data_IF_643431706205
#
_entry.id   IF_643431706205
#
_cell.length_a   1.000
_cell.length_b   1.000
_cell.length_c   1.000
_cell.angle_alpha   90.00
_cell.angle_beta   90.00
_cell.angle_gamma   90.00
#
_symmetry.space_group_name_H-M   'P 1'
#
loop_
_entity.id
_entity.type
_entity.pdbx_description
1 polymer ?
#
# COMPACT_ATOMS: atom_id res chain seq x y z
N UNK A 1 -16.40 -17.84 -60.53
CA UNK A 1 -16.54 -17.71 -59.02
C UNK A 1 -15.41 -16.19 -59.32
N UNK A 2 -15.90 -14.95 -59.51
CA UNK A 2 -15.44 -13.56 -59.86
C UNK A 2 -15.32 -12.84 -58.16
N UNK A 3 -14.34 -12.53 -57.59
CA UNK A 3 -14.79 -11.39 -56.72
C UNK A 3 -14.81 -9.99 -56.74
N UNK A 4 -16.29 -9.26 -56.48
CA UNK A 4 -15.90 -7.96 -56.32
C UNK A 4 -15.77 -7.52 -55.11
N UNK A 5 -14.95 -6.05 -55.75
CA UNK A 5 -14.49 -5.01 -54.34
C UNK A 5 -15.47 -4.13 -53.38
N UNK A 6 -15.16 -3.71 -52.80
CA UNK A 6 -15.19 -2.81 -52.23
C UNK A 6 -16.02 -1.49 -51.25
N UNK A 7 -16.07 -1.65 -49.76
CA UNK A 7 -15.65 -0.49 -49.97
C UNK A 7 -15.36 0.25 -48.43
N UNK A 8 -14.38 1.13 -48.59
CA UNK A 8 -14.49 1.86 -47.04
C UNK A 8 -15.57 2.69 -46.38
N UNK A 9 -15.86 2.65 -45.39
CA UNK A 9 -16.38 4.14 -44.60
C UNK A 9 -15.80 4.25 -43.40
N UNK A 10 -15.33 5.54 -43.35
CA UNK A 10 -14.28 6.27 -42.59
C UNK A 10 -15.41 7.06 -42.17
N UNK A 11 -16.11 6.99 -40.68
CA UNK A 11 -16.88 8.13 -40.18
C UNK A 11 -16.35 8.86 -39.69
N UNK A 12 -16.03 9.99 -39.91
CA UNK A 12 -15.84 11.63 -39.70
C UNK A 12 -16.30 12.01 -37.90
N UNK A 13 -14.98 12.57 -37.29
CA UNK A 13 -14.97 13.37 -36.67
C UNK A 13 -16.04 14.62 -36.53
N UNK A 14 -17.15 14.62 -35.75
CA UNK A 14 -17.68 15.32 -34.90
C UNK A 14 -18.13 15.84 -33.65
N UNK A 15 -17.26 15.89 -33.20
CA UNK A 15 -17.07 16.66 -31.88
C UNK A 15 -17.41 18.21 -31.68
N UNK A 16 -18.32 18.52 -31.32
CA UNK A 16 -19.16 20.07 -31.08
C UNK A 16 -18.22 20.49 -29.77
N UNK A 17 -17.45 22.12 -30.03
CA UNK A 17 -17.06 22.56 -29.22
C UNK A 17 -18.35 22.65 -27.69
N UNK A 18 -17.63 22.29 -26.00
CA UNK A 18 -18.56 22.84 -25.19
C UNK A 18 -18.03 24.30 -24.95
N UNK A 19 -19.13 25.44 -24.44
CA UNK A 19 -18.95 26.87 -23.88
C UNK A 19 -18.49 26.41 -22.98
N UNK A 20 -16.77 27.37 -22.26
CA UNK A 20 -16.71 28.12 -21.47
C UNK A 20 -17.74 28.77 -20.29
N UNK A 21 -18.16 28.41 -19.15
CA UNK A 21 -19.09 29.28 -18.28
C UNK A 21 -17.78 29.92 -17.40
N UNK A 22 -17.39 31.07 -17.34
CA UNK A 22 -16.85 32.23 -16.62
C UNK A 22 -18.20 32.57 -15.72
N UNK A 23 -17.60 32.11 -14.24
CA UNK A 23 -18.26 32.35 -12.57
C UNK A 23 -17.70 33.17 -12.33
N UNK A 24 -17.84 34.33 -12.14
CA UNK A 24 -17.21 35.67 -11.13
C UNK A 24 -17.54 35.45 -9.69
N UNK A 25 -16.98 35.55 -8.95
CA UNK A 25 -17.32 36.20 -7.29
C UNK A 25 -16.54 35.52 -6.43
N UNK A 26 -15.57 36.25 -5.82
CA UNK A 26 -15.07 37.18 -5.22
C UNK A 26 -15.94 37.64 -3.93
N UNK A 27 -15.19 37.05 -2.87
CA UNK A 27 -14.92 37.18 -1.31
C UNK A 27 -13.88 36.77 -0.72
N UNK A 28 -12.69 38.11 -0.61
CA UNK A 28 -11.71 37.57 0.24
C UNK A 28 -11.49 38.14 1.59
N UNK A 29 -11.29 37.26 2.34
CA UNK A 29 -11.80 37.52 3.85
C UNK A 29 -10.76 37.63 4.25
N UNK A 30 -10.47 39.35 4.29
CA UNK A 30 -9.26 40.07 5.31
C UNK A 30 -9.35 40.11 6.53
N UNK A 31 -8.18 39.27 7.36
CA UNK A 31 -8.14 39.31 8.92
C UNK A 31 -7.93 40.97 9.30
N UNK A 32 -8.81 41.62 9.77
CA UNK A 32 -8.78 42.90 10.54
C UNK A 32 -7.99 42.51 11.64
N UNK A 33 -6.87 43.33 11.53
CA UNK A 33 -6.14 43.78 13.31
C UNK A 33 -7.01 44.71 13.96
N UNK A 34 -7.26 44.47 15.16
CA UNK A 34 -7.99 45.24 16.27
C UNK A 34 -6.81 45.97 17.01
N UNK A 35 -6.74 47.18 16.85
CA UNK A 35 -5.84 47.89 17.99
C UNK A 35 -6.95 48.92 18.29
N UNK A 36 -6.86 49.04 19.98
CA UNK A 36 -7.42 50.57 20.61
C UNK A 36 -7.64 49.80 21.90
N UNK A 37 -7.37 50.48 23.02
CA UNK A 37 -7.07 51.17 23.58
C UNK A 37 -7.82 51.42 25.08
N UNK A 38 -7.33 51.43 25.95
CA UNK A 38 -7.53 52.51 27.38
C UNK A 38 -9.04 52.84 27.49
N UNK A 39 -9.59 52.97 28.63
CA UNK A 39 -9.50 53.05 30.42
C UNK A 39 -10.46 52.52 31.30
N UNK A 40 -10.75 52.73 32.54
CA UNK A 40 -10.31 52.13 33.64
C UNK A 40 -10.73 51.77 34.68
N UNK A 41 -10.87 50.82 35.81
CA UNK A 41 -11.65 51.11 36.74
C UNK A 41 -11.26 49.51 37.72
N UNK A 42 -10.85 50.17 39.31
CA UNK A 42 -11.15 49.75 40.56
C UNK A 42 -10.29 48.23 40.73
N UNK A 43 -9.57 48.53 41.71
CA UNK A 43 -8.73 47.47 42.71
C UNK A 43 -9.56 47.00 44.03
N UNK A 44 -9.60 46.15 44.08
CA UNK A 44 -9.09 45.99 45.77
C UNK A 44 -7.65 44.75 45.37
N UNK A 45 -6.97 45.04 46.89
CA UNK A 45 -5.87 44.82 47.29
C UNK A 45 -5.54 43.15 47.60
N UNK A 46 -5.18 42.32 47.47
CA UNK A 46 -4.67 41.10 48.38
C UNK A 46 -3.27 41.02 48.06
N UNK A 47 -2.49 41.32 49.14
CA UNK A 47 -1.02 41.15 49.45
C UNK A 47 -0.41 39.53 48.52
N UNK A 48 0.39 39.46 48.39
CA UNK A 48 0.96 38.39 47.75
C UNK A 48 2.49 38.90 48.47
N UNK A 49 2.96 38.06 49.47
CA UNK A 49 4.18 38.14 50.09
C UNK A 49 5.30 37.05 48.77
N UNK A 50 6.38 37.97 48.29
CA UNK A 50 7.29 37.32 47.59
C UNK A 50 8.03 36.31 48.38
N UNK A 51 8.28 35.40 48.14
CA UNK A 51 9.32 34.35 48.92
C UNK A 51 10.22 34.09 47.54
N UNK A 52 11.84 33.39 47.23
CA UNK A 52 12.21 33.33 46.33
C UNK A 52 13.05 31.59 45.57
N UNK A 53 13.00 31.40 44.71
CA UNK A 53 14.02 30.50 43.86
C UNK A 53 14.09 29.32 44.73
N UNK A 54 13.82 28.64 43.73
CA UNK A 54 14.34 26.97 43.98
C UNK A 54 14.25 26.74 42.15
N UNK A 55 15.51 26.92 41.69
CA UNK A 55 15.61 26.65 40.33
C UNK A 55 16.28 24.97 40.57
N UNK A 56 15.12 24.33 40.01
CA UNK A 56 15.23 22.77 40.12
C UNK A 56 15.51 22.32 38.39
N UNK A 57 16.34 22.57 38.34
CA UNK A 57 17.28 22.24 36.39
C UNK A 57 16.97 20.62 36.77
N UNK A 58 15.58 20.38 36.70
CA UNK A 58 15.28 18.36 36.32
C UNK A 58 15.51 18.34 34.70
N UNK A 59 16.95 17.88 35.14
CA UNK A 59 17.69 17.34 33.49
C UNK A 59 17.01 16.28 33.14
N UNK A 60 15.69 16.28 33.07
CA UNK A 60 15.06 15.28 32.86
C UNK A 60 16.15 14.55 30.86
N UNK A 61 17.18 13.52 30.97
CA UNK A 61 17.44 12.94 30.17
C UNK A 61 16.47 12.15 29.94
N UNK A 62 16.11 12.70 28.54
CA UNK A 62 14.97 12.24 27.75
C UNK A 62 16.20 11.43 26.87
N UNK A 63 16.45 10.12 27.35
CA UNK A 63 16.66 9.42 26.54
C UNK A 63 15.68 8.20 26.04
N UNK A 64 15.42 9.10 24.10
CA UNK A 64 14.51 8.42 23.04
C UNK A 64 15.37 6.96 23.60
N UNK A 65 15.09 6.15 23.93
CA UNK A 65 15.42 4.90 23.04
C UNK A 65 14.70 5.16 21.55
N UNK A 66 15.15 5.30 20.90
CA UNK A 66 14.81 4.81 19.40
C UNK A 66 15.42 3.75 19.02
N UNK A 67 14.42 2.83 19.70
CA UNK A 67 14.31 1.35 19.32
C UNK A 67 14.04 1.51 17.58
N UNK A 68 15.29 1.24 16.91
CA UNK A 68 15.17 0.91 15.77
C UNK A 68 14.98 -0.73 15.82
N UNK A 69 13.88 -0.96 15.09
CA UNK A 69 13.40 -2.14 14.74
C UNK A 69 14.99 -2.86 14.33
N UNK A 70 15.71 -3.54 14.99
CA UNK A 70 16.74 -4.13 14.23
C UNK A 70 16.55 -5.33 13.33
N UNK A 71 16.89 -5.09 12.28
CA UNK A 71 17.03 -5.99 11.00
C UNK A 71 17.05 -7.28 11.47
N UNK A 72 16.24 -8.22 11.70
CA UNK A 72 16.00 -9.83 11.85
C UNK A 72 15.98 -10.17 10.87
N UNK A 73 16.91 -11.77 10.43
CA UNK A 73 17.17 -12.17 9.53
C UNK A 73 17.58 -13.81 9.82
N UNK A 74 16.39 -14.37 9.88
CA UNK A 74 16.54 -15.53 9.82
C UNK A 74 16.38 -16.75 8.97
N UNK A 75 17.06 -17.28 8.61
CA UNK A 75 16.82 -17.89 7.24
C UNK A 75 16.52 -19.42 7.71
N UNK A 76 16.49 -19.99 8.48
CA UNK A 76 15.75 -21.35 9.07
C UNK A 76 14.37 -21.06 9.29
N UNK A 77 14.12 -19.80 9.09
CA UNK A 77 12.23 -19.93 8.50
C UNK A 77 11.95 -20.20 7.51
N UNK A 78 12.67 -20.78 6.28
CA UNK A 78 12.11 -21.31 5.11
C UNK A 78 12.13 -22.61 5.41
N UNK A 79 11.23 -22.62 4.24
CA UNK A 79 11.42 -24.04 3.88
C UNK A 79 12.41 -25.32 3.63
N UNK A 80 12.31 -25.91 4.47
CA UNK A 80 14.06 -26.53 4.33
C UNK A 80 13.59 -27.86 3.36
N UNK A 81 14.50 -27.75 1.95
CA UNK A 81 13.92 -28.65 0.71
C UNK A 81 14.28 -28.40 -0.57
N UNK A 82 14.64 -29.22 -1.50
CA UNK A 82 14.89 -28.88 -2.85
C UNK A 82 13.38 -28.27 -3.70
N UNK A 83 12.35 -28.15 -3.09
CA UNK A 83 10.73 -27.97 -3.70
C UNK A 83 10.42 -26.57 -2.84
N UNK A 84 11.17 -25.50 -4.61
CA UNK A 84 10.61 -23.89 -3.91
C UNK A 84 8.97 -23.84 -4.25
N UNK A 85 8.73 -23.45 -2.80
CA UNK A 85 7.21 -22.89 -2.71
C UNK A 85 7.29 -21.60 -3.04
N UNK A 86 5.80 -20.80 -4.07
CA UNK A 86 5.68 -19.73 -3.84
C UNK A 86 5.27 -18.62 -2.75
N UNK A 87 4.73 -20.03 -1.66
CA UNK A 87 4.20 -18.92 -1.21
C UNK A 87 4.90 -19.64 0.33
N UNK A 88 4.93 -18.68 1.22
CA UNK A 88 5.36 -18.96 2.84
C UNK A 88 4.60 -18.76 3.56
N UNK A 89 4.32 -19.10 4.57
CA UNK A 89 3.45 -18.14 5.82
C UNK A 89 3.96 -19.25 7.15
N UNK A 90 4.79 -18.41 7.87
CA UNK A 90 5.47 -18.36 9.02
C UNK A 90 4.73 -18.19 10.33
N UNK A 91 3.46 -17.38 9.75
CA UNK A 91 2.88 -16.51 11.05
C UNK A 91 1.38 -17.55 10.91
N UNK A 92 1.05 -18.39 10.01
CA UNK A 92 0.03 -19.21 10.46
C UNK A 92 -0.98 -18.61 9.81
N UNK A 93 -1.31 -17.29 9.17
CA UNK A 93 -2.22 -16.43 8.82
C UNK A 93 -3.58 -17.46 7.69
N UNK A 94 -3.08 -18.61 6.77
CA UNK A 94 -4.04 -19.27 6.08
C UNK A 94 -4.22 -20.35 6.41
N UNK A 95 -4.98 -21.00 6.12
CA UNK A 95 -5.38 -22.21 6.33
C UNK A 95 -4.96 -23.31 5.10
N UNK A 96 -4.48 -24.80 5.60
CA UNK A 96 -3.50 -25.18 5.09
C UNK A 96 -4.06 -25.62 3.45
N UNK A 97 -5.47 -25.38 3.14
CA UNK A 97 -6.48 -25.62 1.86
C UNK A 97 -6.70 -24.03 1.12
N UNK A 98 -6.10 -23.06 1.71
CA UNK A 98 -6.02 -21.73 1.54
C UNK A 98 -4.80 -21.78 1.05
N UNK A 99 -3.59 -21.91 1.60
CA UNK A 99 -2.11 -22.02 1.18
C UNK A 99 -2.40 -22.77 0.01
N UNK A 100 -2.87 -23.61 -0.46
CA UNK A 100 -2.43 -25.17 -1.21
C UNK A 100 -3.04 -24.28 -2.96
N UNK A 101 -4.37 -23.81 -2.16
CA UNK A 101 -5.13 -23.03 -3.30
C UNK A 101 -4.30 -21.83 -4.16
N UNK A 102 -3.89 -21.14 -3.30
CA UNK A 102 -3.28 -19.97 -3.20
C UNK A 102 -1.79 -20.53 -4.24
N UNK A 103 -1.12 -21.71 -3.28
CA UNK A 103 0.54 -21.79 -4.11
C UNK A 103 -0.10 -22.52 -5.84
N UNK A 104 -1.46 -22.95 -5.85
CA UNK A 104 -1.58 -23.56 -7.47
C UNK A 104 -2.03 -22.34 -8.32
N UNK A 105 -2.26 -21.20 -7.50
CA UNK A 105 -2.70 -19.82 -8.33
C UNK A 105 -1.55 -19.54 -8.89
N UNK A 106 -0.54 -19.21 -7.73
CA UNK A 106 0.59 -18.53 -8.21
C UNK A 106 1.18 -18.80 -9.37
N UNK A 107 1.41 -20.77 -9.25
CA UNK A 107 2.54 -21.53 -10.15
C UNK A 107 1.88 -21.59 -11.28
N UNK A 108 0.35 -21.31 -11.79
CA UNK A 108 -0.81 -21.22 -13.04
C UNK A 108 -0.01 -19.64 -13.48
N UNK A 109 0.07 -18.28 -12.52
CA UNK A 109 0.45 -16.89 -12.62
C UNK A 109 1.37 -17.32 -13.79
N UNK A 110 2.54 -17.65 -12.84
CA UNK A 110 3.83 -17.78 -13.54
C UNK A 110 4.13 -18.20 -14.54
N UNK A 111 3.51 -19.94 -14.35
CA UNK A 111 3.20 -20.50 -16.07
C UNK A 111 2.84 -19.34 -17.34
N UNK A 112 1.49 -19.21 -16.86
CA UNK A 112 1.16 -18.30 -17.98
C UNK A 112 1.92 -16.73 -18.10
N UNK A 113 2.14 -16.04 -17.56
CA UNK A 113 2.85 -14.66 -17.86
C UNK A 113 4.50 -14.53 -17.88
N UNK A 114 4.79 -15.70 -17.48
CA UNK A 114 6.32 -15.51 -17.03
C UNK A 114 6.64 -14.74 -15.47
N UNK A 115 5.69 -14.53 -15.09
CA UNK A 115 5.90 -13.63 -14.00
C UNK A 115 6.41 -14.30 -12.78
N UNK A 116 7.21 -13.70 -11.80
CA UNK A 116 7.42 -14.69 -9.98
C UNK A 116 6.38 -13.81 -9.30
N UNK A 117 5.17 -14.34 -9.12
CA UNK A 117 4.58 -13.73 -7.64
C UNK A 117 4.66 -14.43 -6.69
N UNK A 118 4.96 -13.97 -5.68
CA UNK A 118 5.69 -14.73 -4.54
C UNK A 118 5.17 -13.76 -3.16
N UNK A 119 4.67 -14.71 -1.78
CA UNK A 119 3.52 -14.35 -0.94
C UNK A 119 4.66 -15.00 0.28
N UNK A 120 4.96 -13.37 1.46
CA UNK A 120 5.47 -14.05 2.18
C UNK A 120 4.38 -13.81 3.36
N UNK A 121 3.94 -14.40 4.34
CA UNK A 121 3.10 -13.98 5.21
C UNK A 121 4.15 -14.26 7.02
N UNK A 122 3.92 -13.14 7.57
CA UNK A 122 5.19 -13.17 8.97
C UNK A 122 4.57 -12.32 9.70
N UNK A 123 5.25 -12.36 10.52
CA UNK A 123 5.21 -11.70 11.82
C UNK A 123 6.31 -11.53 12.89
N UNK A 124 6.57 -10.04 12.91
CA UNK A 124 8.13 -9.25 13.55
C UNK A 124 7.71 -10.32 14.86
N UNK A 125 9.04 -10.73 15.29
CA UNK A 125 10.32 -10.76 14.79
C UNK A 125 10.60 -11.79 14.42
N UNK A 126 9.93 -12.40 14.16
CA UNK A 126 10.27 -13.58 13.12
C UNK A 126 10.13 -13.92 11.76
N UNK A 127 10.88 -13.14 11.24
CA UNK A 127 11.14 -12.79 10.09
C UNK A 127 12.19 -13.80 8.94
N UNK A 128 12.16 -14.11 7.69
CA UNK A 128 13.17 -14.76 6.97
C UNK A 128 14.33 -13.60 6.56
N UNK A 129 13.72 -12.61 6.72
CA UNK A 129 14.08 -11.29 6.15
C UNK A 129 15.00 -11.42 5.02
N UNK A 130 16.15 -10.96 4.71
CA UNK A 130 16.38 -10.92 2.98
C UNK A 130 16.75 -12.59 3.03
N UNK A 131 16.65 -13.26 3.46
CA UNK A 131 17.09 -14.73 2.73
C UNK A 131 16.00 -15.05 1.84
N UNK A 132 14.87 -14.75 1.67
CA UNK A 132 13.86 -14.41 0.88
C UNK A 132 14.46 -14.27 -0.93
N UNK A 133 15.35 -13.40 -0.84
CA UNK A 133 15.65 -13.16 -2.26
C UNK A 133 15.87 -14.01 -2.84
N UNK A 134 17.50 -15.04 -2.23
CA UNK A 134 18.00 -15.71 -2.56
C UNK A 134 17.37 -17.35 -2.69
N UNK A 135 16.05 -17.63 -1.51
CA UNK A 135 15.66 -18.70 -1.40
C UNK A 135 14.18 -18.29 -3.36
N UNK A 136 13.63 -17.64 -3.50
CA UNK A 136 12.91 -17.42 -4.62
C UNK A 136 13.47 -17.04 -6.18
N UNK A 137 15.15 -16.87 -5.63
CA UNK A 137 15.85 -16.18 -7.10
C UNK A 137 15.03 -14.70 -7.38
N UNK A 138 14.77 -13.77 -6.08
CA UNK A 138 14.15 -12.48 -6.93
C UNK A 138 14.68 -11.96 -7.75
N UNK A 139 13.81 -11.37 -8.74
CA UNK A 139 15.03 -10.86 -10.30
C UNK A 139 13.98 -9.74 -10.55
N UNK A 140 13.92 -9.04 -11.62
CA UNK A 140 13.50 -7.87 -12.58
C UNK A 140 11.37 -8.62 -12.69
N UNK A 141 11.73 -9.57 -12.94
CA UNK A 141 10.21 -9.94 -13.52
C UNK A 141 9.47 -10.86 -12.01
N UNK A 142 9.90 -10.08 -10.71
CA UNK A 142 9.13 -11.14 -9.32
C UNK A 142 8.60 -9.86 -8.98
N UNK A 143 7.25 -10.03 -8.12
CA UNK A 143 6.63 -9.40 -7.85
C UNK A 143 6.64 -10.27 -6.36
N UNK A 144 6.79 -9.40 -5.30
CA UNK A 144 6.49 -10.25 -3.47
C UNK A 144 6.03 -9.51 -2.89
N UNK A 145 4.66 -10.00 -2.28
CA UNK A 145 3.77 -9.74 -1.19
C UNK A 145 4.13 -10.22 0.15
N UNK A 146 4.37 -9.04 0.97
CA UNK A 146 4.83 -9.37 2.31
C UNK A 146 3.58 -8.75 3.33
N UNK A 147 2.97 -10.19 4.13
CA UNK A 147 2.01 -9.70 5.14
C UNK A 147 2.31 -9.78 6.50
N UNK A 148 2.48 -8.71 7.08
CA UNK A 148 2.95 -8.57 8.17
C UNK A 148 2.49 -7.31 8.80
N UNK A 149 1.79 -7.76 10.19
CA UNK A 149 0.77 -7.12 10.75
C UNK A 149 1.41 -5.95 11.57
N UNK A 150 3.06 -5.63 11.50
CA UNK A 150 3.67 -4.55 12.19
C UNK A 150 3.67 -3.42 11.98
N UNK A 151 3.34 -3.46 10.61
CA UNK A 151 3.26 -2.18 9.58
C UNK A 151 2.05 -1.72 9.67
N UNK A 152 2.16 -0.51 9.21
CA UNK A 152 0.70 0.60 9.25
C UNK A 152 -0.54 -0.07 8.20
N UNK A 153 0.27 -0.70 7.19
CA UNK A 153 -0.76 -1.52 6.02
C UNK A 153 -0.33 -2.76 6.73
N UNK A 154 -0.93 -3.87 6.50
CA UNK A 154 -0.81 -5.37 6.43
C UNK A 154 0.05 -5.72 5.58
N UNK A 155 -0.19 -5.44 4.27
CA UNK A 155 0.17 -5.40 3.30
C UNK A 155 1.20 -4.66 2.55
N UNK A 156 3.03 -5.41 2.28
CA UNK A 156 3.55 -4.27 1.52
C UNK A 156 4.14 -5.49 0.25
N UNK A 157 3.96 -4.26 -0.95
CA UNK A 157 4.25 -5.15 -2.60
C UNK A 157 5.95 -4.90 -2.53
N UNK A 158 6.86 -5.55 -3.24
CA UNK A 158 8.36 -4.88 -3.58
C UNK A 158 8.26 -5.63 -5.19
N UNK A 159 8.12 -4.90 -6.06
CA UNK A 159 8.30 -5.17 -7.62
C UNK A 159 9.35 -5.02 -8.51
N UNK A 160 9.58 -5.97 -9.08
CA UNK A 160 10.81 -6.19 -10.03
C UNK A 160 10.34 -5.02 -11.23
N UNK A 161 11.82 -4.45 -11.77
CA UNK A 161 12.13 -3.08 -12.62
C UNK A 161 10.91 -3.36 -13.76
N UNK A 162 11.30 -4.15 -14.54
CA UNK A 162 9.99 -4.57 -15.55
C UNK A 162 8.62 -4.75 -15.43
N UNK A 163 8.09 -5.31 -14.40
CA UNK A 163 7.06 -5.39 -14.11
C UNK A 163 6.19 -3.84 -13.88
N UNK A 164 7.06 -2.75 -12.78
CA UNK A 164 6.81 -1.53 -12.43
C UNK A 164 7.13 -0.62 -13.83
N UNK A 165 7.69 -0.85 -15.21
CA UNK A 165 7.48 -0.30 -15.89
C UNK A 165 6.43 -0.44 -16.77
N UNK A 166 5.00 -1.21 -16.57
CA UNK A 166 4.11 -1.13 -17.52
C UNK A 166 2.71 -1.44 -16.83
N UNK A 167 2.77 -1.74 -15.10
CA UNK A 167 1.67 -1.06 -14.62
C UNK A 167 1.89 0.09 -13.79
N UNK A 168 0.80 1.02 -13.83
CA UNK A 168 0.55 2.33 -13.53
C UNK A 168 0.63 2.19 -12.13
N UNK A 169 1.89 2.86 -11.45
CA UNK A 169 2.47 2.97 -10.30
C UNK A 169 1.39 3.21 -9.00
N UNK A 170 0.24 3.56 -9.36
CA UNK A 170 -0.39 3.72 -7.92
C UNK A 170 -0.91 2.26 -7.75
N UNK A 171 -1.41 1.36 -8.83
CA UNK A 171 -1.73 0.62 -8.53
C UNK A 171 -1.74 -0.78 -7.02
N UNK A 172 -0.14 -0.52 -7.19
CA UNK A 172 0.29 -1.63 -5.97
C UNK A 172 -0.18 -0.75 -4.66
N UNK A 173 -0.13 0.46 -4.21
CA UNK A 173 -0.43 1.32 -3.13
C UNK A 173 -2.02 0.96 -2.80
N UNK A 174 -2.89 1.57 -4.32
CA UNK A 174 -4.35 1.22 -4.07
C UNK A 174 -4.78 -0.30 -4.05
N UNK A 175 -4.26 -1.23 -4.44
CA UNK A 175 -4.32 -2.91 -3.57
C UNK A 175 -3.82 -2.78 -2.26
N UNK A 176 -2.55 -2.93 -1.55
CA UNK A 176 -2.15 -2.49 -0.68
C UNK A 176 -3.03 -1.75 0.59
N UNK A 177 -3.79 -0.32 0.21
CA UNK A 177 -4.46 0.30 0.85
C UNK A 177 -6.19 0.39 1.03
N UNK A 178 -6.70 -0.90 -0.48
CA UNK A 178 -7.61 -1.33 -0.05
C UNK A 178 -7.94 -2.60 0.87
N UNK A 179 -6.49 -3.83 0.80
CA UNK A 179 -7.34 -4.83 1.16
C UNK A 179 -5.97 -4.75 2.45
N UNK A 180 -4.79 -3.95 2.18
CA UNK A 180 -4.02 -4.45 4.10
C UNK A 180 -4.58 -3.08 5.26
N UNK A 181 -5.17 -2.21 4.63
CA UNK A 181 -5.37 -0.97 6.23
C UNK A 181 -6.19 -2.01 7.36
N UNK A 182 -5.99 -1.37 8.17
CA UNK A 182 -6.33 -1.95 9.93
C UNK A 182 -8.19 -2.29 9.69
N UNK A 183 -9.05 -1.35 9.20
CA UNK A 183 -10.60 -1.40 8.97
C UNK A 183 -10.90 -2.94 8.36
N UNK A 184 -10.14 -2.46 7.14
CA UNK A 184 -10.57 -4.46 5.81
C UNK A 184 -10.03 -5.01 6.76
N UNK A 185 -8.87 -5.09 7.31
CA UNK A 185 -8.27 -6.58 7.92
C UNK A 185 -8.72 -6.93 9.36
N UNK A 186 -9.55 -6.49 10.29
CA UNK A 186 -10.17 -5.76 11.36
C UNK A 186 -11.59 -6.74 10.82
N UNK A 187 -12.26 -6.27 9.94
CA UNK A 187 -13.85 -6.76 9.59
C UNK A 187 -13.41 -7.92 8.51
N UNK A 188 -12.61 -7.82 7.34
CA UNK A 188 -13.00 -8.96 6.37
C UNK A 188 -11.83 -10.48 7.13
N UNK A 189 -11.05 -10.19 8.00
CA UNK A 189 -10.09 -10.92 8.26
C UNK A 189 -9.14 -10.81 7.31
N UNK A 190 -7.51 -11.38 7.94
CA UNK A 190 -6.33 -11.39 7.53
C UNK A 190 -5.94 -12.10 6.34
N UNK A 191 -6.33 -13.17 6.18
CA UNK A 191 -6.24 -14.56 5.58
C UNK A 191 -7.16 -14.07 4.51
N UNK A 192 -8.27 -13.13 4.40
CA UNK A 192 -8.88 -12.73 3.74
C UNK A 192 -8.67 -11.63 2.77
N UNK A 193 -8.13 -10.80 3.36
CA UNK A 193 -6.93 -9.58 2.56
C UNK A 193 -5.88 -10.02 2.17
N UNK A 194 -4.87 -11.10 2.32
CA UNK A 194 -4.42 -11.75 1.55
C UNK A 194 -4.40 -12.17 0.22
N UNK A 195 -5.46 -13.07 0.30
CA UNK A 195 -6.47 -13.85 -0.77
C UNK A 195 -7.01 -12.47 -1.45
N UNK A 196 -7.57 -11.73 -1.35
CA UNK A 196 -8.09 -10.60 -2.23
C UNK A 196 -7.01 -10.18 -3.10
N UNK A 197 -6.45 -9.21 -2.35
CA UNK A 197 -4.96 -8.95 -2.83
C UNK A 197 -4.27 -9.96 -3.73
N UNK A 198 -3.70 -11.06 -3.51
CA UNK A 198 -3.32 -11.85 -4.63
C UNK A 198 -4.57 -12.05 -5.64
N UNK A 199 -5.62 -12.24 -5.86
CA UNK A 199 -6.23 -12.53 -6.72
C UNK A 199 -6.31 -10.94 -7.44
N UNK A 200 -6.29 -9.86 -6.92
CA UNK A 200 -6.77 -8.62 -7.88
C UNK A 200 -5.13 -8.29 -8.03
N UNK A 201 -3.87 -8.84 -7.86
CA UNK A 201 -2.59 -8.73 -8.54
C UNK A 201 -2.90 -9.72 -9.90
N UNK A 202 -3.00 -10.99 -9.91
CA UNK A 202 -3.10 -11.83 -10.46
C UNK A 202 -3.84 -11.59 -11.73
N UNK A 203 -5.46 -10.92 -11.64
CA UNK A 203 -6.12 -10.35 -12.48
C UNK A 203 -5.47 -9.07 -13.14
N UNK A 204 -4.58 -8.35 -12.73
CA UNK A 204 -4.42 -7.54 -13.27
C UNK A 204 -2.50 -7.80 -14.34
N UNK A 205 -2.18 -9.05 -13.78
CA UNK A 205 -1.09 -9.41 -14.88
C UNK A 205 -1.53 -10.04 -15.86
N UNK A 206 -2.96 -10.71 -15.34
CA UNK A 206 -3.57 -11.08 -17.00
C UNK A 206 -4.27 -10.47 -17.71
N UNK A 207 -4.41 -9.28 -17.34
CA UNK A 207 -5.31 -8.65 -18.56
C UNK A 207 -4.02 -8.01 -19.27
N UNK A 208 -4.91 -8.12 -20.47
CA UNK A 208 -3.69 -7.10 -22.08
C UNK A 208 -3.29 -6.33 -21.89
N UNK A 209 -1.98 -6.05 -21.79
CA UNK A 209 -0.95 -4.58 -22.28
C UNK A 209 -1.50 -3.45 -22.89
N UNK A 210 -2.39 -2.71 -22.70
CA UNK A 210 -2.73 -1.76 -22.85
C UNK A 210 -3.02 -0.68 -21.64
N UNK A 211 -3.16 0.89 -22.37
CA UNK A 211 -3.43 1.85 -21.48
C UNK A 211 -4.38 1.78 -20.44
N UNK A 212 -5.38 0.53 -19.93
CA UNK A 212 -5.83 0.26 -19.20
C UNK A 212 -6.06 -0.75 -18.63
N UNK A 213 -4.72 -1.65 -18.71
CA UNK A 213 -4.13 -2.58 -17.95
C UNK A 213 -3.84 -2.30 -16.32
N UNK A 214 -4.76 -2.92 -15.40
CA UNK A 214 -4.73 -2.92 -13.81
C UNK A 214 -5.01 -1.01 -13.39
N UNK A 215 -5.93 -0.62 -14.38
CA UNK A 215 -6.42 0.81 -14.12
C UNK A 215 -7.47 0.50 -12.71
N UNK A 216 -8.19 -0.24 -12.55
CA UNK A 216 -9.02 -0.78 -11.75
C UNK A 216 -8.78 -1.87 -10.82
N UNK A 217 -9.50 -2.25 -9.38
CA UNK A 217 -9.11 -3.23 -8.83
C UNK A 217 -10.37 -3.95 -8.59
N UNK A 218 -10.04 -5.07 -9.67
CA UNK A 218 -11.35 -6.66 -9.40
C UNK A 218 -10.21 -7.56 -9.11
N UNK A 219 -11.15 -8.72 -9.08
CA UNK A 219 -11.20 -10.83 -8.75
C UNK A 219 -11.39 -10.00 -6.92
N UNK A 220 -11.80 -9.63 -6.24
CA UNK A 220 -12.11 -9.80 -5.12
C UNK A 220 -13.60 -11.02 -5.01
N UNK A 221 -12.53 -12.12 -4.17
CA UNK A 221 -13.05 -13.21 -4.11
C UNK A 221 -14.50 -13.14 -3.30
N UNK A 222 -16.10 -12.77 -4.18
CA UNK A 222 -17.03 -12.73 -3.38
C UNK A 222 -17.71 -14.14 -2.39
#
# INVERSE_FOLDING_TARGET
MSLHMASSIVRSCAQQPRPCHAGRGLVATICRAGMGRHDPGSQPSKSWKTAPIALCLSLCMTTGAWARLEGVNQPNLLPQGSEITPLIDVANFLTETEETRMRDRLQHLEKDTGIKFRVLAQNYPDTPGLAIKDYWSVDDNTVVLVADPTFGNVLNFNIGINIDSFIPRNFWSKVAGRFGNKFYVEEQGRDVAIINAVAAVDHCLREPIDRTQCSEIRGELE
#
